data_IF_279002843229
#
_entry.id   IF_279002843229
#
_cell.length_a   1.000
_cell.length_b   1.000
_cell.length_c   1.000
_cell.angle_alpha   90.00
_cell.angle_beta   90.00
_cell.angle_gamma   90.00
#
_symmetry.space_group_name_H-M   'P 1'
#
loop_
_entity.id
_entity.type
_entity.pdbx_description
1 polymer ?
#
# COMPACT_ATOMS: atom_id res chain seq x y z
N UNK A 1 -46.37 33.80 12.36
CA UNK A 1 -46.45 33.22 13.85
C UNK A 1 -46.41 32.01 14.24
N UNK A 2 -45.21 31.82 15.98
CA UNK A 2 -44.83 30.60 16.37
C UNK A 2 -45.48 29.52 16.48
N UNK A 3 -44.37 28.52 16.02
CA UNK A 3 -43.85 27.26 17.27
C UNK A 3 -42.75 26.86 16.79
N UNK A 4 -41.74 26.69 17.98
CA UNK A 4 -40.52 25.80 17.84
C UNK A 4 -40.63 24.82 18.85
N UNK A 5 -40.60 23.38 18.39
CA UNK A 5 -39.77 22.25 18.84
C UNK A 5 -38.52 21.66 17.75
N UNK A 6 -37.55 21.67 18.27
CA UNK A 6 -36.85 21.18 19.64
C UNK A 6 -36.73 19.43 19.42
N UNK A 7 -35.11 19.35 19.95
CA UNK A 7 -35.38 17.70 19.47
C UNK A 7 -35.46 16.84 18.99
N UNK A 8 -34.15 16.27 17.70
CA UNK A 8 -33.27 15.42 18.96
C UNK A 8 -32.07 14.82 17.67
N UNK A 9 -31.02 15.72 18.02
CA UNK A 9 -29.74 15.10 17.99
C UNK A 9 -29.15 13.40 18.30
N UNK A 10 -29.45 12.55 17.59
CA UNK A 10 -28.96 11.22 17.83
C UNK A 10 -27.54 11.49 17.28
N UNK A 11 -26.73 12.44 18.25
CA UNK A 11 -24.79 11.33 17.90
C UNK A 11 -25.14 10.02 18.20
N UNK A 12 -25.25 9.39 17.81
CA UNK A 12 -24.95 8.01 17.78
C UNK A 12 -23.38 7.71 18.09
N UNK A 13 -23.00 7.66 19.19
CA UNK A 13 -22.07 7.64 19.58
C UNK A 13 -21.78 6.15 19.55
N UNK A 14 -21.74 5.65 17.89
CA UNK A 14 -21.20 4.37 18.57
C UNK A 14 -19.37 3.85 19.14
N UNK A 15 -19.54 3.64 20.46
CA UNK A 15 -18.45 2.93 21.25
C UNK A 15 -17.62 2.05 19.86
N UNK A 16 -16.89 2.10 19.10
CA UNK A 16 -15.98 0.59 18.08
C UNK A 16 -15.53 -0.07 18.92
N UNK A 17 -16.50 -0.77 20.08
CA UNK A 17 -15.72 -1.81 20.41
C UNK A 17 -15.62 -2.70 19.64
N UNK A 18 -14.61 -2.16 18.62
CA UNK A 18 -13.70 -3.34 17.17
C UNK A 18 -12.78 -4.51 18.82
N UNK A 19 -13.85 -5.58 18.34
CA UNK A 19 -12.99 -6.67 19.16
C UNK A 19 -11.83 -7.15 17.88
N UNK A 20 -11.14 -6.46 17.76
CA UNK A 20 -9.86 -7.10 16.93
C UNK A 20 -9.42 -8.62 17.15
N UNK A 21 -10.85 -9.16 17.12
CA UNK A 21 -9.55 -10.56 17.07
C UNK A 21 -8.52 -10.90 16.58
N UNK A 22 -7.20 -11.27 18.46
CA UNK A 22 -6.08 -11.48 17.92
C UNK A 22 -5.97 -12.62 16.85
N UNK A 23 -5.77 -12.03 15.59
CA UNK A 23 -5.07 -13.24 14.60
C UNK A 23 -3.61 -12.93 14.76
N UNK A 24 -2.90 -13.78 15.69
CA UNK A 24 -1.89 -14.33 16.23
C UNK A 24 -1.76 -15.83 14.81
N UNK A 25 -1.18 -14.60 13.97
CA UNK A 25 -0.44 -15.44 12.75
C UNK A 25 -0.10 -14.98 11.75
N UNK A 26 1.45 -14.90 11.79
CA UNK A 26 2.49 -15.05 11.15
C UNK A 26 4.04 -15.20 11.56
N UNK A 27 4.15 -15.95 11.82
CA UNK A 27 5.46 -16.58 12.33
C UNK A 27 6.23 -16.20 10.40
N UNK A 28 6.83 -15.04 9.91
CA UNK A 28 7.70 -14.74 8.54
C UNK A 28 8.02 -13.57 8.82
N UNK A 29 9.16 -13.38 9.03
CA UNK A 29 9.81 -11.94 8.77
C UNK A 29 9.92 -11.18 7.78
N UNK A 30 8.45 -11.03 7.40
CA UNK A 30 8.41 -10.10 6.36
C UNK A 30 9.20 -9.00 7.19
N UNK A 31 10.46 -7.98 6.79
CA UNK A 31 10.66 -6.77 7.30
C UNK A 31 9.50 -5.94 7.88
N UNK A 32 9.21 -6.20 9.31
CA UNK A 32 8.10 -5.40 9.75
C UNK A 32 8.47 -3.77 9.33
N UNK A 33 7.27 -2.80 8.71
CA UNK A 33 7.92 -1.80 8.81
C UNK A 33 8.12 -0.73 9.08
N UNK A 34 8.46 -1.30 10.57
CA UNK A 34 9.00 -0.09 11.35
C UNK A 34 10.42 -1.01 12.08
N UNK A 35 10.99 -2.20 11.65
CA UNK A 35 12.04 -3.18 11.97
C UNK A 35 13.07 -1.77 12.34
N UNK A 36 13.26 -0.83 11.54
CA UNK A 36 14.25 0.17 11.48
C UNK A 36 13.86 1.01 12.99
N UNK A 37 13.02 1.25 13.82
CA UNK A 37 12.82 1.80 14.67
C UNK A 37 13.40 0.30 16.24
N UNK A 38 13.84 -0.29 15.75
CA UNK A 38 14.05 -1.49 16.95
C UNK A 38 15.48 -1.00 17.42
N UNK A 39 15.82 -0.82 18.71
CA UNK A 39 17.27 -0.56 19.06
C UNK A 39 17.27 0.94 19.31
N UNK A 40 16.78 1.84 18.72
CA UNK A 40 16.95 3.76 18.51
C UNK A 40 16.28 3.68 19.48
N UNK A 41 15.82 3.10 20.70
CA UNK A 41 15.12 3.74 22.02
C UNK A 41 13.65 4.82 21.65
N UNK A 42 13.45 4.35 19.96
CA UNK A 42 12.34 5.04 19.66
C UNK A 42 11.48 3.93 19.46
N UNK A 43 11.30 2.67 19.87
CA UNK A 43 10.41 1.72 19.63
C UNK A 43 9.15 2.04 19.75
N UNK A 44 8.30 1.42 19.01
CA UNK A 44 6.89 1.74 19.35
C UNK A 44 6.27 1.20 20.58
N UNK A 45 5.55 1.85 21.03
CA UNK A 45 4.37 1.74 22.56
C UNK A 45 3.77 0.47 21.85
N UNK A 46 3.48 -0.43 22.82
CA UNK A 46 2.52 -1.02 22.91
C UNK A 46 1.09 -0.60 22.61
N UNK A 47 0.53 0.72 22.62
CA UNK A 47 -0.42 1.54 22.37
C UNK A 47 -0.37 2.05 21.01
N UNK A 48 0.82 2.26 20.62
CA UNK A 48 1.12 2.49 18.98
C UNK A 48 1.28 1.36 18.10
N UNK A 49 1.69 0.44 18.21
CA UNK A 49 1.64 -0.94 17.75
C UNK A 49 -0.10 -1.55 17.51
N UNK A 50 -0.90 -1.28 18.81
CA UNK A 50 -2.29 -2.20 19.06
C UNK A 50 -2.68 -0.99 17.94
N UNK A 51 -2.91 0.42 17.85
CA UNK A 51 -3.47 1.38 16.72
C UNK A 51 -2.92 1.02 15.26
N UNK A 52 -1.66 0.65 15.23
CA UNK A 52 -1.44 1.11 13.39
C UNK A 52 -1.49 -0.78 13.34
N UNK A 53 -1.97 -2.11 14.04
CA UNK A 53 -2.51 -2.87 13.62
C UNK A 53 -3.79 -2.54 13.29
N UNK A 54 -4.72 -2.04 13.93
CA UNK A 54 -6.26 -1.44 14.12
C UNK A 54 -6.26 -1.08 12.51
N UNK A 55 -5.29 0.19 12.16
CA UNK A 55 -5.39 0.69 10.66
C UNK A 55 -4.60 -0.01 9.58
N UNK A 56 -4.22 -1.43 10.10
CA UNK A 56 -3.66 -1.96 8.89
C UNK A 56 -4.83 -3.03 8.62
N UNK A 57 -5.40 -3.56 9.53
CA UNK A 57 -6.78 -4.50 9.16
C UNK A 57 -7.78 -3.69 8.68
N UNK A 58 -8.02 -2.92 9.04
CA UNK A 58 -9.20 -1.62 8.36
C UNK A 58 -8.49 -1.50 6.94
N UNK A 59 -7.03 -1.53 6.56
CA UNK A 59 -7.18 -1.27 5.11
C UNK A 59 -6.61 -2.36 4.50
N UNK A 60 -6.84 -3.69 5.18
CA UNK A 60 -6.77 -4.85 4.28
C UNK A 60 -8.28 -5.09 4.19
N UNK A 61 -9.47 -5.01 5.08
CA UNK A 61 -10.58 -5.13 4.93
C UNK A 61 -11.05 -4.13 3.51
N UNK A 62 -10.88 -3.16 3.62
CA UNK A 62 -11.26 -2.26 3.15
C UNK A 62 -11.12 -2.08 1.61
N UNK A 63 -9.78 -3.02 1.01
CA UNK A 63 -9.22 -2.82 -0.02
C UNK A 63 -8.96 -4.45 -0.91
N UNK A 64 -8.84 -5.24 -0.16
CA UNK A 64 -8.91 -6.64 -0.42
C UNK A 64 -9.74 -7.01 -1.59
N UNK A 65 -11.10 -6.31 -1.86
CA UNK A 65 -11.98 -6.94 -3.07
C UNK A 65 -11.38 -5.85 -4.32
N UNK A 66 -10.64 -4.81 -4.29
CA UNK A 66 -10.21 -3.92 -5.09
C UNK A 66 -9.07 -4.36 -5.71
N UNK A 67 -7.87 -5.21 -4.84
CA UNK A 67 -6.94 -5.55 -5.15
C UNK A 67 -7.11 -6.92 -5.99
N UNK A 68 -8.39 -7.52 -6.14
CA UNK A 68 -8.61 -8.80 -6.92
C UNK A 68 -9.22 -8.34 -8.00
N UNK A 69 -10.01 -7.50 -8.00
CA UNK A 69 -10.65 -6.35 -9.34
C UNK A 69 -8.96 -6.37 -10.07
N UNK A 70 -8.36 -5.50 -9.31
CA UNK A 70 -7.34 -5.01 -10.42
C UNK A 70 -6.17 -5.88 -10.78
N UNK A 71 -6.80 -7.24 -10.73
CA UNK A 71 -5.41 -8.38 -10.63
C UNK A 71 -6.04 -8.93 -11.84
N UNK A 72 -7.54 -9.27 -11.80
CA UNK A 72 -8.30 -9.69 -12.91
C UNK A 72 -7.81 -8.57 -13.95
N UNK A 73 -8.46 -6.95 -13.60
CA UNK A 73 -8.69 -6.34 -15.16
C UNK A 73 -7.35 -6.15 -15.92
N UNK A 74 -6.40 -6.09 -14.83
CA UNK A 74 -4.37 -6.39 -15.55
C UNK A 74 -4.35 -7.61 -16.48
N UNK A 75 -5.01 -9.01 -15.80
CA UNK A 75 -4.73 -9.95 -16.41
C UNK A 75 -5.24 -9.89 -17.98
N UNK A 76 -6.50 -9.06 -17.70
CA UNK A 76 -7.94 -9.40 -19.17
C UNK A 76 -7.17 -8.00 -19.94
N UNK A 77 -6.15 -7.12 -19.51
CA UNK A 77 -6.11 -5.87 -20.40
C UNK A 77 -4.55 -6.61 -20.76
N UNK A 78 -3.90 -7.42 -20.16
CA UNK A 78 -2.60 -8.45 -20.97
C UNK A 78 -3.49 -9.35 -22.19
N UNK A 79 -3.96 -9.71 -21.51
CA UNK A 79 -5.00 -10.76 -22.67
C UNK A 79 -4.94 -10.33 -23.86
N UNK A 80 -5.84 -9.05 -24.06
CA UNK A 80 -5.94 -8.63 -25.07
C UNK A 80 -5.11 -7.79 -25.84
N UNK A 81 -3.82 -7.18 -24.87
CA UNK A 81 -2.71 -6.86 -25.95
C UNK A 81 -1.91 -8.04 -26.29
N UNK A 82 -1.91 -9.20 -26.19
CA UNK A 82 -1.30 -10.59 -26.42
C UNK A 82 -2.08 -10.94 -27.99
N UNK A 83 -3.28 -10.32 -28.16
CA UNK A 83 -4.12 -10.94 -29.21
C UNK A 83 -3.42 -10.39 -30.79
N UNK A 84 -3.95 -11.14 -31.84
CA UNK A 84 -3.04 -10.90 -32.80
C UNK A 84 -3.11 -9.34 -33.12
N UNK A 85 -5.02 -9.22 -33.54
CA UNK A 85 -5.55 -7.75 -33.39
C UNK A 85 -6.31 -7.04 -32.28
N UNK A 86 -5.56 -6.68 -31.38
CA UNK A 86 -6.04 -6.02 -30.54
C UNK A 86 -6.88 -5.05 -30.92
N UNK A 87 -8.25 -4.66 -29.90
CA UNK A 87 -9.25 -3.69 -30.25
C UNK A 87 -9.06 -2.45 -29.57
N UNK A 88 -8.34 -1.66 -29.78
CA UNK A 88 -7.97 -0.13 -29.51
C UNK A 88 -9.27 0.51 -28.71
N UNK A 89 -10.52 0.62 -29.02
CA UNK A 89 -11.02 1.07 -28.29
C UNK A 89 -11.46 0.19 -26.81
N UNK A 90 -11.71 -1.03 -26.97
CA UNK A 90 -11.90 -1.82 -25.71
C UNK A 90 -10.18 -2.09 -24.66
N UNK A 91 -9.53 -2.26 -25.23
CA UNK A 91 -8.16 -1.94 -24.75
C UNK A 91 -8.22 -0.47 -24.03
N UNK A 92 -8.58 0.67 -24.28
CA UNK A 92 -8.49 1.98 -23.84
C UNK A 92 -9.40 1.64 -22.84
N UNK A 93 -10.39 1.55 -22.98
CA UNK A 93 -11.54 1.11 -22.10
C UNK A 93 -11.11 0.59 -20.53
N UNK A 94 -10.60 -0.96 -20.83
CA UNK A 94 -10.02 -1.66 -19.76
C UNK A 94 -8.71 -0.89 -19.13
N UNK A 95 -8.11 -0.38 -19.82
CA UNK A 95 -6.74 0.57 -18.80
C UNK A 95 -7.68 1.70 -18.33
N UNK A 96 -8.67 1.95 -18.76
CA UNK A 96 -9.07 3.34 -17.53
C UNK A 96 -9.76 2.65 -16.43
N UNK A 97 -10.34 1.57 -16.13
CA UNK A 97 -11.12 0.88 -15.54
C UNK A 97 -9.51 0.39 -14.69
N UNK A 98 -8.62 -0.23 -14.86
CA UNK A 98 -7.65 -0.23 -14.27
C UNK A 98 -6.84 0.81 -13.55
N UNK A 99 -6.53 1.94 -14.45
CA UNK A 99 -6.46 3.24 -13.62
C UNK A 99 -7.25 4.04 -12.57
N UNK A 100 -8.43 3.77 -12.94
CA UNK A 100 -9.38 4.18 -11.93
C UNK A 100 -9.19 3.23 -10.39
N UNK A 101 -8.93 2.04 -10.33
CA UNK A 101 -8.68 1.56 -9.38
C UNK A 101 -7.47 1.55 -8.46
N UNK A 102 -6.67 1.99 -9.65
CA UNK A 102 -4.82 2.18 -8.70
C UNK A 102 -4.92 3.49 -8.06
N UNK A 103 -5.67 4.49 -8.44
CA UNK A 103 -6.18 5.49 -7.73
C UNK A 103 -7.04 5.25 -6.39
N UNK A 104 -8.21 4.61 -6.28
CA UNK A 104 -8.73 4.52 -5.55
C UNK A 104 -7.76 4.03 -3.86
N UNK A 105 -7.05 2.90 -4.65
CA UNK A 105 -5.90 2.09 -3.75
C UNK A 105 -4.78 2.88 -3.24
N UNK A 106 -4.27 3.92 -4.25
CA UNK A 106 -3.59 5.02 -3.63
C UNK A 106 -4.29 6.16 -2.36
N UNK A 107 -4.95 6.62 -2.98
CA UNK A 107 -5.74 7.32 -2.23
C UNK A 107 -6.11 6.45 -0.31
N UNK A 108 -6.66 4.99 -0.45
CA UNK A 108 -6.55 4.56 0.43
C UNK A 108 -4.72 3.94 1.11
N UNK A 109 -4.03 3.97 0.37
CA UNK A 109 -2.61 3.71 0.88
C UNK A 109 -2.19 5.18 1.41
N UNK A 110 -2.43 5.97 1.06
CA UNK A 110 -2.36 7.61 1.38
C UNK A 110 -2.83 7.49 2.89
N UNK A 111 -3.93 7.30 2.91
CA UNK A 111 -4.94 7.94 4.24
C UNK A 111 -4.25 6.57 5.11
N UNK A 112 -3.91 5.63 4.97
CA UNK A 112 -3.25 4.44 5.94
C UNK A 112 -1.65 4.87 6.87
N UNK A 113 -0.72 6.02 5.66
CA UNK A 113 0.03 6.56 5.86
C UNK A 113 0.35 7.22 6.88
N UNK A 114 -1.16 8.18 6.65
CA UNK A 114 -1.30 9.49 7.24
C UNK A 114 -1.78 8.94 8.64
N UNK A 115 -2.52 7.82 9.01
CA UNK A 115 -2.83 7.13 10.18
C UNK A 115 -1.84 6.75 11.01
N UNK A 116 -0.89 5.94 10.21
CA UNK A 116 0.04 5.42 10.89
C UNK A 116 1.32 6.72 11.55
N UNK A 117 0.90 8.18 10.35
CA UNK A 117 2.12 9.03 11.07
C UNK A 117 1.32 9.84 12.30
N UNK A 118 0.29 9.63 12.19
CA UNK A 118 -0.80 10.79 13.64
C UNK A 118 -0.13 10.17 14.97
N UNK A 119 0.34 8.16 14.88
CA UNK A 119 0.26 8.24 16.29
C UNK A 119 1.56 8.09 16.92
N UNK A 120 2.73 8.65 15.86
CA UNK A 120 4.22 8.38 16.15
C UNK A 120 5.00 9.75 16.42
N UNK A 121 5.71 9.83 17.26
CA UNK A 121 6.32 11.05 17.59
C UNK A 121 7.23 11.27 16.74
N UNK A 122 7.72 12.73 17.14
CA UNK A 122 7.95 13.11 15.77
C UNK A 122 9.55 12.56 15.50
N UNK A 123 10.31 12.16 16.42
CA UNK A 123 11.26 11.51 16.65
C UNK A 123 11.18 10.36 15.64
N UNK A 124 10.52 9.63 15.86
CA UNK A 124 9.80 7.93 15.53
C UNK A 124 9.45 8.34 13.81
N UNK A 125 9.07 9.33 13.81
CA UNK A 125 9.12 10.11 12.51
C UNK A 125 9.91 10.00 11.34
N UNK A 126 10.83 10.75 11.88
CA UNK A 126 12.12 11.20 11.50
C UNK A 126 13.09 9.65 10.53
N UNK A 127 12.89 8.36 12.04
CA UNK A 127 13.66 7.27 11.25
C UNK A 127 12.42 6.29 10.31
N UNK A 128 10.94 7.05 9.77
CA UNK A 128 10.50 5.97 8.87
C UNK A 128 11.38 6.01 7.29
N UNK A 129 11.67 5.30 6.50
CA UNK A 129 12.33 5.48 5.79
C UNK A 129 11.48 6.42 4.69
N UNK A 130 12.36 7.44 4.60
CA UNK A 130 11.53 8.71 3.45
C UNK A 130 11.23 7.89 2.12
N UNK A 131 10.02 8.12 1.71
CA UNK A 131 9.53 7.77 0.46
C UNK A 131 10.52 8.49 -1.29
N UNK A 132 11.81 7.38 -1.15
CA UNK A 132 12.52 7.30 -2.00
C UNK A 132 12.10 6.88 -3.15
N UNK A 133 11.27 7.49 -4.16
CA UNK A 133 10.27 6.71 -5.06
C UNK A 133 11.49 5.22 -5.58
N UNK A 134 10.78 4.38 -5.47
CA UNK A 134 11.11 3.11 -6.26
C UNK A 134 11.47 3.53 -7.69
N UNK A 135 12.20 4.02 -7.87
CA UNK A 135 12.61 4.43 -9.45
C UNK A 135 13.78 5.20 -9.75
N UNK A 136 15.02 4.80 -9.50
CA UNK A 136 16.28 5.38 -9.49
C UNK A 136 17.58 3.94 -9.54
N UNK A 137 16.86 2.75 -9.65
CA UNK A 137 18.14 1.61 -9.98
C UNK A 137 18.90 1.52 -11.39
N UNK A 138 19.16 2.87 -12.03
CA UNK A 138 19.48 2.47 -13.51
C UNK A 138 20.24 1.03 -13.48
N UNK A 139 20.20 0.61 -14.16
CA UNK A 139 21.21 -0.67 -14.66
C UNK A 139 22.46 0.35 -15.11
N UNK A 140 23.40 0.06 -14.06
CA UNK A 140 24.78 -0.16 -14.57
C UNK A 140 25.13 -0.81 -14.99
N UNK A 141 24.88 -1.14 -16.50
CA UNK A 141 25.52 -1.51 -17.49
C UNK A 141 26.74 -0.89 -17.76
N UNK A 142 27.74 -1.49 -17.18
CA UNK A 142 29.18 -0.90 -17.26
C UNK A 142 29.62 -2.58 -17.04
N UNK A 143 29.94 -3.24 -17.88
CA UNK A 143 30.94 -4.36 -17.98
C UNK A 143 30.46 -5.29 -18.86
N UNK A 144 29.58 -5.48 -19.98
CA UNK A 144 29.62 -5.95 -20.87
C UNK A 144 30.17 -5.42 -22.30
N UNK A 145 31.65 -5.34 -22.26
CA UNK A 145 31.99 -4.88 -23.59
C UNK A 145 33.25 -6.41 -23.51
N UNK A 146 33.12 -7.26 -24.54
CA UNK A 146 32.98 -7.17 -25.79
C UNK A 146 35.28 -7.34 -25.75
N UNK A 147 35.79 -8.51 -24.86
CA UNK A 147 37.22 -8.46 -25.95
C UNK A 147 37.15 -9.84 -26.25
N UNK A 148 36.41 -10.10 -27.14
CA UNK A 148 36.85 -11.22 -28.30
C UNK A 148 38.27 -11.13 -28.89
N UNK A 149 39.56 -11.74 -28.31
CA UNK A 149 41.06 -11.76 -28.71
C UNK A 149 42.03 -12.67 -27.80
N UNK A 150 41.88 -13.87 -28.79
CA UNK A 150 43.06 -14.64 -29.22
C UNK A 150 43.24 -15.69 -27.55
N UNK A 151 43.33 -17.24 -27.72
CA UNK A 151 44.22 -18.09 -26.90
C UNK A 151 45.41 -17.79 -26.93
N UNK A 152 46.63 -17.61 -26.44
CA UNK A 152 48.00 -18.46 -26.57
C UNK A 152 47.74 -19.80 -26.07
N UNK A 153 48.68 -20.54 -27.51
CA UNK A 153 48.78 -21.55 -27.62
C UNK A 153 50.20 -22.53 -26.20
N UNK A 154 49.53 -23.08 -26.30
CA UNK A 154 50.73 -24.30 -25.65
C UNK A 154 50.16 -25.72 -25.52
#
# INVERSE_FOLDING_TARGET
>A
MKKTIALTAVLLLIPAAVAFARVHGHEGRAAEPFAKLNGTGHELTADQRQQIDGFRAAFVKETSEWKLALREKKAELHAMLAARTPNREKTLAKQREVSDLRAQLGEKSLIFRLDVRSVLTPEQQALLPQHKGRGMHHRTMAGRSSAAENPPSR
#
